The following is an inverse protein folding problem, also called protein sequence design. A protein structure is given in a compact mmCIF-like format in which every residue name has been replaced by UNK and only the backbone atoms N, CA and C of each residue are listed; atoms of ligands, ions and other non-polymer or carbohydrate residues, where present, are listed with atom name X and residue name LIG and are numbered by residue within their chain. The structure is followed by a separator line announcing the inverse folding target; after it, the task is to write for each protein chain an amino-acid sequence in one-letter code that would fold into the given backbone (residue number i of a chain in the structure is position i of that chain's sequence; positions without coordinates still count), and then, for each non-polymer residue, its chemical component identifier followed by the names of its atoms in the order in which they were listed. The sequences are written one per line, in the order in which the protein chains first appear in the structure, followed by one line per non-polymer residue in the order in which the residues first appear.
data_IF_460734256150
#
_entry.id   IF_460734256150
#
_cell.length_a   1.000
_cell.length_b   1.000
_cell.length_c   1.000
_cell.angle_alpha   90.00
_cell.angle_beta   90.00
_cell.angle_gamma   90.00
#
_symmetry.space_group_name_H-M   'P 1'
#
loop_
_entity.id
_entity.type
_entity.pdbx_description
1 polymer ?
#
# COMPACT_ATOMS: atom_id res chain seq x y z
N UNK A 1 -35.57 70.12 28.58
CA UNK A 1 -36.18 68.29 27.86
C UNK A 1 -35.04 68.05 27.12
N UNK A 2 -34.84 67.02 27.80
CA UNK A 2 -33.46 66.41 27.29
C UNK A 2 -33.96 64.86 26.73
N UNK A 3 -33.57 64.64 25.39
CA UNK A 3 -34.14 63.24 25.16
C UNK A 3 -33.39 62.55 25.08
N UNK A 4 -32.78 61.29 25.91
CA UNK A 4 -31.43 60.24 25.81
C UNK A 4 -32.23 59.34 24.59
N UNK A 5 -31.21 59.28 23.76
CA UNK A 5 -31.72 58.02 22.76
C UNK A 5 -30.84 56.81 22.89
N UNK A 6 -31.63 56.22 23.59
CA UNK A 6 -30.89 54.72 23.83
C UNK A 6 -30.54 53.88 22.47
N UNK A 7 -29.01 53.87 22.04
CA UNK A 7 -28.38 52.97 21.14
C UNK A 7 -28.96 51.51 21.98
N UNK A 8 -29.82 50.74 21.12
CA UNK A 8 -29.55 49.61 21.72
C UNK A 8 -28.52 48.63 20.62
N UNK A 9 -27.20 48.55 21.13
CA UNK A 9 -26.13 47.68 20.46
C UNK A 9 -26.74 46.25 20.34
N UNK A 10 -27.43 45.83 19.13
CA UNK A 10 -27.64 44.58 18.81
C UNK A 10 -25.77 43.76 18.44
N UNK A 11 -25.61 43.31 19.48
CA UNK A 11 -24.44 42.02 19.24
C UNK A 11 -24.82 40.95 18.33
N UNK A 12 -24.64 40.63 17.60
CA UNK A 12 -24.76 39.46 16.34
C UNK A 12 -23.86 38.76 16.37
N UNK A 13 -23.34 37.90 17.46
CA UNK A 13 -22.61 36.69 17.67
C UNK A 13 -23.28 35.71 16.86
N UNK A 14 -22.21 36.24 15.77
CA UNK A 14 -21.83 35.01 14.78
C UNK A 14 -20.92 33.88 15.23
N UNK A 15 -22.22 32.92 15.40
CA UNK A 15 -21.45 31.36 15.90
C UNK A 15 -20.95 31.06 14.63
N UNK A 16 -19.52 30.72 14.01
CA UNK A 16 -19.26 30.54 13.08
C UNK A 16 -18.59 28.92 13.31
N UNK A 17 -20.57 27.76 13.15
CA UNK A 17 -20.39 26.60 13.43
C UNK A 17 -19.35 25.79 12.37
N UNK A 18 -17.81 25.65 13.21
CA UNK A 18 -17.12 25.22 12.15
C UNK A 18 -17.67 23.95 12.29
N UNK A 19 -18.31 23.01 11.09
CA UNK A 19 -18.56 22.04 10.82
C UNK A 19 -17.02 21.16 10.33
N UNK A 20 -16.89 20.87 11.58
CA UNK A 20 -15.76 19.56 11.61
C UNK A 20 -15.91 18.03 11.07
N UNK A 21 -16.31 18.16 9.36
CA UNK A 21 -16.57 16.88 9.16
C UNK A 21 -15.95 16.06 9.79
N UNK A 22 -16.12 15.49 10.88
CA UNK A 22 -15.76 13.92 11.17
C UNK A 22 -16.15 13.30 10.47
N UNK A 23 -15.02 12.63 9.17
CA UNK A 23 -15.34 11.62 8.54
C UNK A 23 -15.33 10.74 9.86
N UNK A 24 -15.78 9.89 9.72
CA UNK A 24 -15.93 8.89 10.36
C UNK A 24 -14.77 7.75 10.05
N UNK A 25 -13.49 7.41 11.19
CA UNK A 25 -12.67 6.95 10.84
C UNK A 25 -13.01 4.90 10.23
N UNK A 26 -12.74 5.48 8.69
CA UNK A 26 -13.23 3.62 8.53
C UNK A 26 -12.39 2.87 9.32
N UNK A 27 -12.83 1.93 9.53
CA UNK A 27 -11.88 0.69 10.21
C UNK A 27 -11.33 -0.54 9.10
N UNK A 28 -10.34 -0.98 9.74
CA UNK A 28 -10.53 -2.20 8.72
C UNK A 28 -11.33 -3.32 8.12
N UNK A 29 -12.68 -3.65 8.87
CA UNK A 29 -13.47 -3.68 8.64
C UNK A 29 -14.18 -3.57 7.23
N UNK A 30 -14.55 -2.12 7.52
CA UNK A 30 -14.98 -1.38 5.86
C UNK A 30 -13.79 -2.22 5.04
N UNK A 31 -12.85 -1.87 4.77
CA UNK A 31 -11.69 -2.33 3.86
C UNK A 31 -12.24 -3.99 3.34
N UNK A 32 -12.25 -4.62 4.49
CA UNK A 32 -12.61 -6.12 4.35
C UNK A 32 -14.19 -6.53 3.79
N UNK A 33 -14.77 -6.23 4.02
CA UNK A 33 -16.33 -5.98 3.59
C UNK A 33 -16.49 -5.67 1.99
N UNK A 34 -15.18 -4.24 1.66
CA UNK A 34 -15.33 -4.03 -0.04
C UNK A 34 -14.57 -5.09 -1.06
N UNK A 35 -13.66 -5.63 0.02
CA UNK A 35 -12.77 -7.17 -0.71
C UNK A 35 -13.95 -7.79 -1.05
N UNK A 36 -15.16 -8.63 -0.15
CA UNK A 36 -15.72 -9.52 -0.02
C UNK A 36 -16.75 -9.08 -1.11
N UNK A 37 -17.38 -8.01 -1.23
CA UNK A 37 -18.22 -7.07 -1.79
C UNK A 37 -17.51 -6.84 -3.23
N UNK A 38 -16.39 -6.93 -3.61
CA UNK A 38 -16.14 -6.99 -5.49
C UNK A 38 -15.54 -8.57 -5.50
N UNK A 39 -15.90 -9.11 -5.12
CA UNK A 39 -15.06 -10.84 -5.47
C UNK A 39 -13.76 -10.66 -5.75
N UNK A 40 -13.10 -9.90 -5.96
CA UNK A 40 -11.46 -9.70 -6.60
C UNK A 40 -10.74 -8.57 -5.89
N UNK A 41 -9.79 -8.86 -5.81
CA UNK A 41 -8.88 -8.11 -5.17
C UNK A 41 -7.48 -7.54 -5.40
N UNK A 42 -7.14 -6.85 -6.13
CA UNK A 42 -5.76 -6.82 -7.05
C UNK A 42 -4.41 -6.52 -6.58
N UNK A 43 -4.57 -6.08 -5.40
CA UNK A 43 -3.73 -5.59 -3.99
C UNK A 43 -4.21 -5.30 -2.59
N UNK A 44 -3.17 -4.86 -1.85
CA UNK A 44 -3.53 -3.91 -0.54
C UNK A 44 -1.82 -3.69 0.02
N UNK A 45 -2.59 -2.52 0.82
CA UNK A 45 -1.49 -2.22 2.00
C UNK A 45 -2.11 -2.39 3.31
N UNK A 46 -1.47 -2.85 4.27
CA UNK A 46 -1.68 -3.05 5.28
C UNK A 46 -0.89 -2.75 6.40
N UNK A 47 -1.40 -2.25 7.64
CA UNK A 47 -0.38 -1.92 8.65
C UNK A 47 -0.96 -2.62 10.09
N UNK A 48 -0.61 -3.09 11.03
CA UNK A 48 -0.48 -3.54 12.67
C UNK A 48 -1.71 -1.86 12.71
N UNK A 49 -1.65 -0.92 12.72
CA UNK A 49 -2.65 0.05 13.40
C UNK A 49 -3.54 0.35 12.34
N UNK A 50 -4.48 -0.59 11.44
CA UNK A 50 -5.66 -0.59 11.06
C UNK A 50 -5.64 0.52 9.57
N UNK A 51 -4.38 1.05 9.18
CA UNK A 51 -3.84 2.25 8.02
C UNK A 51 -3.98 0.89 7.21
N UNK A 52 -5.20 0.46 6.07
CA UNK A 52 -5.31 -0.15 5.26
C UNK A 52 -5.74 0.26 3.75
N UNK A 53 -5.29 0.21 2.57
CA UNK A 53 -5.98 -0.15 1.25
C UNK A 53 -6.37 -1.35 0.75
N UNK A 54 -7.44 -1.43 -0.33
CA UNK A 54 -7.60 -2.61 -1.40
C UNK A 54 -7.49 -1.57 -2.33
N UNK A 55 -7.46 -2.76 -3.44
CA UNK A 55 -7.46 -1.88 -4.83
C UNK A 55 -8.17 -2.68 -5.58
N UNK A 56 -8.89 -2.48 -6.46
CA UNK A 56 -10.14 -2.78 -7.17
C UNK A 56 -10.15 -2.24 -8.53
N UNK A 57 -9.94 -3.56 -9.29
CA UNK A 57 -10.24 -3.27 -10.94
C UNK A 57 -9.07 -2.17 -11.34
N UNK A 58 -9.65 -1.15 -12.31
CA UNK A 58 -8.18 -0.09 -12.72
C UNK A 58 -7.90 0.17 -11.94
N UNK A 59 -8.78 1.21 -11.08
CA UNK A 59 -8.83 2.35 -10.00
C UNK A 59 -9.44 2.41 -9.08
N UNK A 60 -10.02 1.56 -8.67
CA UNK A 60 -11.09 1.31 -7.51
C UNK A 60 -10.53 1.16 -6.56
N UNK A 61 -10.64 1.81 -5.36
CA UNK A 61 -10.07 1.61 -3.60
C UNK A 61 -10.96 1.39 -2.73
N UNK A 62 -10.66 1.01 -1.63
CA UNK A 62 -11.36 1.31 -0.36
C UNK A 62 -9.91 1.07 0.49
N UNK A 63 -9.87 2.40 1.90
CA UNK A 63 -9.24 2.37 2.75
C UNK A 63 -9.80 2.87 3.75
N UNK A 64 -8.59 2.90 5.18
CA UNK A 64 -9.03 3.00 6.60
C UNK A 64 -8.21 3.85 7.31
N UNK A 65 -8.07 4.40 8.18
CA UNK A 65 -7.38 5.17 8.79
C UNK A 65 -5.58 5.07 7.88
N UNK A 66 -5.73 5.85 6.56
CA UNK A 66 -4.46 6.07 6.39
C UNK A 66 -4.22 7.86 6.06
N UNK A 67 -2.59 8.13 5.63
CA UNK A 67 -2.42 9.40 5.67
C UNK A 67 -2.91 10.14 4.53
N UNK A 68 -3.59 11.55 5.30
CA UNK A 68 -4.19 12.46 4.22
C UNK A 68 -3.68 12.16 2.70
N UNK A 69 -2.39 12.19 2.68
CA UNK A 69 -2.03 12.54 1.14
C UNK A 69 -1.79 11.48 0.61
N UNK A 70 -2.07 9.77 1.36
CA UNK A 70 -2.41 9.11 0.77
C UNK A 70 -3.89 8.90 -0.21
N UNK A 71 -4.83 9.33 1.05
CA UNK A 71 -5.91 9.22 0.47
C UNK A 71 -6.72 10.25 -0.66
N UNK A 72 -5.71 11.31 -0.26
CA UNK A 72 -6.29 12.31 -1.27
C UNK A 72 -5.21 12.17 -3.15
N UNK A 73 -4.32 11.12 -3.07
CA UNK A 73 -3.86 10.73 -4.01
C UNK A 73 -4.80 9.21 -4.97
N UNK A 74 -4.97 8.97 -4.00
CA UNK A 74 -6.17 7.57 -4.27
C UNK A 74 -7.32 7.99 -5.17
N UNK A 75 -7.96 9.26 -4.39
CA UNK A 75 -8.85 9.86 -4.81
C UNK A 75 -8.99 10.58 -6.38
N UNK A 76 -7.51 11.20 -6.43
CA UNK A 76 -7.60 11.88 -7.98
C UNK A 76 -7.07 10.65 -8.70
N UNK A 77 -6.65 9.43 -8.51
CA UNK A 77 -6.44 8.69 -9.69
C UNK A 77 -7.63 7.83 -9.62
N UNK A 78 -8.51 7.76 -8.60
CA UNK A 78 -10.05 7.45 -8.77
C UNK A 78 -10.54 8.17 -9.70
N UNK A 79 -10.82 9.47 -9.60
CA UNK A 79 -11.46 10.65 -10.27
C UNK A 79 -10.98 10.97 -12.11
N UNK A 80 -9.69 10.57 -11.91
CA UNK A 80 -9.21 10.73 -13.52
C UNK A 80 -8.78 9.19 -13.96
N UNK A 81 -10.04 8.04 -13.39
CA UNK A 81 -9.86 7.33 -14.30
C UNK A 81 -8.56 6.28 -14.73
N UNK A 82 -7.32 6.87 -13.52
CA UNK A 82 -5.91 6.19 -13.58
C UNK A 82 -5.83 5.22 -12.90
N UNK A 83 -4.88 3.90 -13.64
CA UNK A 83 -4.63 2.84 -13.42
C UNK A 83 -4.18 3.36 -12.05
N UNK A 84 -4.21 2.09 -10.98
CA UNK A 84 -3.63 2.14 -9.90
C UNK A 84 -2.61 0.86 -9.89
N UNK A 85 -1.19 0.96 -9.89
CA UNK A 85 -0.92 -0.74 -9.74
C UNK A 85 -0.47 -1.11 -8.31
N UNK A 86 0.11 -0.69 -7.93
CA UNK A 86 0.40 -1.08 -6.34
C UNK A 86 0.18 0.02 -5.23
N UNK A 87 0.28 -0.38 -4.21
CA UNK A 87 0.49 0.77 -3.03
C UNK A 87 1.49 0.12 -1.57
N UNK A 88 2.37 0.82 -1.17
CA UNK A 88 2.85 0.51 -0.07
C UNK A 88 2.45 1.73 1.01
N UNK A 89 2.46 1.47 2.31
CA UNK A 89 2.29 2.38 3.69
C UNK A 89 3.13 1.09 4.92
N UNK A 90 3.32 2.30 5.40
CA UNK A 90 4.38 1.01 6.79
C UNK A 90 3.84 2.12 7.83
N UNK A 91 4.53 1.31 9.14
CA UNK A 91 3.63 1.58 10.31
C UNK A 91 3.76 3.16 10.82
N UNK A 92 4.65 4.02 10.37
CA UNK A 92 5.06 4.88 10.59
C UNK A 92 4.07 6.17 9.80
N UNK A 93 3.70 5.52 8.43
CA UNK A 93 2.54 6.31 7.47
C UNK A 93 3.70 6.71 6.80
N UNK A 94 4.70 6.51 6.15
CA UNK A 94 5.27 6.76 4.55
C UNK A 94 5.11 5.78 3.96
N UNK A 95 4.21 5.84 2.85
CA UNK A 95 3.57 5.53 1.69
C UNK A 95 4.25 5.61 0.46
N UNK A 96 4.02 5.00 -0.78
CA UNK A 96 3.89 5.11 -2.28
C UNK A 96 3.09 4.10 -2.96
N UNK A 97 2.87 4.83 -4.10
CA UNK A 97 1.53 4.64 -5.04
C UNK A 97 2.14 4.92 -6.57
N UNK A 98 2.06 3.48 -6.75
CA UNK A 98 2.81 3.30 -8.70
C UNK A 98 1.30 3.29 -9.10
N UNK A 99 1.05 3.98 -10.37
CA UNK A 99 -0.09 4.31 -11.31
C UNK A 99 0.44 4.74 -12.61
N UNK A 100 -0.77 4.68 -13.56
CA UNK A 100 -0.46 4.62 -14.80
C UNK A 100 0.98 4.02 -15.63
N UNK A 101 0.99 3.14 -15.14
CA UNK A 101 2.35 2.06 -15.98
C UNK A 101 3.59 2.24 -15.36
N UNK A 102 3.84 3.83 -15.03
CA UNK A 102 5.50 4.13 -14.84
C UNK A 102 5.75 5.04 -14.13
N UNK A 103 4.43 5.74 -14.04
CA UNK A 103 4.38 7.15 -12.46
C UNK A 103 4.36 6.19 -11.18
N UNK A 104 4.91 7.22 -10.07
CA UNK A 104 4.87 7.02 -8.79
C UNK A 104 4.80 8.06 -7.74
N UNK A 105 4.16 8.23 -7.02
CA UNK A 105 3.63 9.38 -6.09
C UNK A 105 4.51 8.83 -4.58
N UNK A 106 5.02 9.58 -3.70
CA UNK A 106 5.20 9.08 -2.12
C UNK A 106 5.39 10.05 -1.49
N UNK A 107 5.58 9.81 -0.34
CA UNK A 107 5.79 10.58 1.17
C UNK A 107 7.02 11.18 1.01
N UNK A 108 7.62 12.52 1.42
CA UNK A 108 8.51 13.38 1.19
C UNK A 108 9.82 12.52 2.20
N UNK A 109 9.79 11.56 2.97
CA UNK A 109 10.47 11.09 3.97
C UNK A 109 10.18 9.53 3.47
N UNK A 110 9.93 9.10 2.32
CA UNK A 110 10.24 7.83 1.63
C UNK A 110 11.72 7.18 1.28
N UNK A 111 12.41 6.50 1.41
CA UNK A 111 13.81 5.94 1.61
C UNK A 111 14.27 6.53 -0.08
N UNK A 112 15.52 7.84 -0.05
CA UNK A 112 15.75 8.60 -1.12
C UNK A 112 16.74 7.12 -2.09
N UNK A 113 16.85 6.29 -1.70
CA UNK A 113 17.48 5.32 -2.76
C UNK A 113 16.66 4.44 -3.46
N UNK A 114 15.22 4.31 -2.67
CA UNK A 114 14.44 3.77 -3.66
C UNK A 114 13.19 4.70 -4.55
N UNK A 115 13.43 5.80 -4.11
CA UNK A 115 12.88 6.95 -4.82
C UNK A 115 13.71 6.96 -6.49
N UNK A 116 15.15 7.38 -6.39
CA UNK A 116 16.08 7.50 -6.88
C UNK A 116 16.12 5.81 -8.35
N UNK A 117 15.61 4.93 -7.67
CA UNK A 117 15.70 3.78 -8.52
C UNK A 117 14.78 3.73 -9.31
N UNK A 118 13.07 4.28 -8.61
CA UNK A 118 11.58 4.29 -9.50
C UNK A 118 12.17 5.42 -10.47
N UNK A 119 13.17 6.21 -10.21
CA UNK A 119 12.95 7.06 -11.71
C UNK A 119 14.05 6.33 -12.74
N UNK A 120 15.37 5.99 -12.19
CA UNK A 120 16.41 5.03 -13.05
C UNK A 120 15.49 3.74 -13.64
N UNK A 121 14.16 3.42 -13.15
CA UNK A 121 13.64 2.44 -14.06
C UNK A 121 12.58 2.63 -14.98
N UNK A 122 11.80 4.33 -14.59
CA UNK A 122 11.16 4.78 -15.53
C UNK A 122 11.65 5.30 -16.34
N UNK A 123 12.88 5.92 -16.65
CA UNK A 123 13.99 6.45 -17.37
C UNK A 123 14.02 5.32 -18.25
N UNK A 124 14.24 3.79 -17.92
CA UNK A 124 14.60 2.77 -18.45
C UNK A 124 13.73 2.33 -19.10
N UNK A 125 11.90 2.37 -18.75
CA UNK A 125 11.57 1.97 -19.66
C UNK A 125 10.93 0.81 -18.89
N UNK A 126 11.62 0.35 -17.84
CA UNK A 126 11.10 -0.89 -16.64
C UNK A 126 10.33 -0.44 -16.37
N UNK A 127 9.05 -1.49 -16.49
CA UNK A 127 7.54 -1.80 -15.82
C UNK A 127 7.74 -1.98 -14.19
N UNK A 128 7.68 -1.10 -13.20
CA UNK A 128 7.76 -1.70 -11.80
C UNK A 128 6.15 -2.19 -11.72
N UNK A 129 6.15 -3.15 -11.14
CA UNK A 129 4.97 -4.06 -10.81
C UNK A 129 4.35 -4.27 -9.39
N UNK A 130 5.74 -3.86 -8.56
CA UNK A 130 5.88 -3.94 -6.94
C UNK A 130 6.81 -3.29 -6.75
N UNK A 131 6.51 -2.31 -4.99
CA UNK A 131 7.34 -1.63 -4.23
C UNK A 131 6.45 -2.46 -2.62
N UNK A 132 8.34 -2.59 -2.16
CA UNK A 132 7.93 -2.70 -0.65
C UNK A 132 9.06 -2.42 -0.01
N UNK A 133 8.54 -1.60 1.38
CA UNK A 133 9.83 -1.25 2.20
C UNK A 133 9.16 -1.01 2.90
N UNK A 134 10.52 -0.78 4.14
CA UNK A 134 9.66 -0.47 5.43
C UNK A 134 10.43 0.66 6.40
N UNK A 135 9.85 0.98 7.29
CA UNK A 135 10.59 1.68 8.42
C UNK A 135 11.82 1.85 8.92
N UNK A 136 12.98 0.91 8.66
CA UNK A 136 14.45 1.00 8.10
C UNK A 136 15.07 1.20 7.06
N UNK A 137 13.91 1.67 6.45
CA UNK A 137 14.71 2.04 4.91
C UNK A 137 15.20 0.77 3.94
N UNK A 138 14.75 -0.16 4.57
CA UNK A 138 15.09 -1.43 3.70
C UNK A 138 13.82 -1.36 2.44
N UNK A 139 14.14 -1.51 1.45
CA UNK A 139 13.30 -1.74 0.41
C UNK A 139 13.65 -2.48 -1.06
N UNK A 140 12.63 -3.26 -1.86
CA UNK A 140 13.02 -4.14 -3.06
C UNK A 140 11.88 -3.21 -3.69
N UNK A 141 12.21 -2.95 -5.08
CA UNK A 141 11.13 -2.71 -6.21
C UNK A 141 11.67 -4.12 -7.31
N UNK A 142 10.42 -4.53 -7.95
CA UNK A 142 10.35 -5.44 -8.74
C UNK A 142 9.32 -5.00 -9.95
N UNK A 143 10.06 -5.13 -10.68
CA UNK A 143 9.35 -5.29 -12.51
C UNK A 143 9.29 -6.28 -13.42
N UNK A 144 9.13 -6.46 -14.40
CA UNK A 144 9.00 -7.90 -15.15
C UNK A 144 10.53 -8.70 -15.31
N UNK A 145 11.28 -7.78 -15.33
CA UNK A 145 12.53 -8.28 -16.15
C UNK A 145 13.45 -8.12 -14.41
N UNK A 146 13.24 -7.49 -14.02
CA UNK A 146 14.09 -6.69 -12.98
C UNK A 146 14.04 -6.64 -11.72
N UNK A 147 14.70 -6.88 -10.31
CA UNK A 147 14.29 -6.25 -9.39
C UNK A 147 15.43 -5.17 -9.07
N UNK A 148 15.85 -4.59 -7.81
CA UNK A 148 16.60 -4.30 -7.33
C UNK A 148 16.30 -3.55 -5.68
N UNK A 149 17.14 -3.43 -5.01
CA UNK A 149 17.10 -3.83 -3.82
C UNK A 149 18.05 -2.49 -2.53
N UNK A 150 17.85 -2.02 -1.82
CA UNK A 150 18.51 -1.28 -0.64
C UNK A 150 19.86 -1.83 0.02
N UNK A 151 20.25 -3.30 -0.21
CA UNK A 151 21.23 -3.59 0.25
C UNK A 151 22.05 -4.85 -1.08
N UNK A 152 23.28 -5.08 -0.75
CA UNK A 152 23.61 -6.36 -0.98
C UNK A 152 23.16 -7.82 -0.52
N UNK A 153 22.78 -7.43 1.06
CA UNK A 153 22.31 -8.55 1.91
C UNK A 153 21.04 -9.01 1.41
N UNK A 154 20.19 -8.10 0.62
CA UNK A 154 18.63 -8.10 0.05
C UNK A 154 18.92 -8.77 -0.96
N UNK A 155 19.87 -8.36 -1.83
CA UNK A 155 20.44 -8.68 -3.34
C UNK A 155 20.82 -10.38 -3.36
N UNK A 156 21.64 -11.04 -2.37
CA UNK A 156 22.43 -11.98 -2.27
C UNK A 156 21.01 -13.30 -2.18
N UNK A 157 20.22 -12.85 -0.81
CA UNK A 157 19.26 -13.37 -0.83
C UNK A 157 17.64 -13.42 -1.58
N UNK A 158 17.51 -12.36 -2.54
CA UNK A 158 16.95 -12.82 -3.41
C UNK A 158 17.43 -13.67 -4.58
N UNK A 159 18.84 -13.50 -4.93
CA UNK A 159 19.07 -14.28 -6.24
C UNK A 159 19.57 -15.95 -5.57
N UNK A 160 19.57 -16.03 -4.63
CA UNK A 160 19.54 -17.71 -3.94
C UNK A 160 18.22 -18.46 -3.99
N UNK A 161 17.18 -17.01 -3.53
CA UNK A 161 15.95 -17.71 -4.23
C UNK A 161 15.62 -18.23 -5.59
N UNK A 162 15.85 -17.13 -6.44
CA UNK A 162 16.07 -17.29 -7.43
C UNK A 162 16.54 -18.65 -8.12
N UNK A 163 17.73 -18.93 -7.51
CA UNK A 163 18.70 -20.00 -7.76
C UNK A 163 17.79 -21.22 -7.91
N UNK A 164 17.15 -21.43 -6.83
CA UNK A 164 16.58 -22.64 -6.32
C UNK A 164 14.98 -22.30 -6.11
N UNK A 165 14.26 -21.58 -6.79
CA UNK A 165 13.36 -21.68 -6.74
C UNK A 165 12.53 -20.77 -8.24
N UNK A 166 13.57 -20.40 -9.20
CA UNK A 166 13.24 -19.74 -10.67
C UNK A 166 12.71 -18.08 -10.20
N UNK A 167 12.27 -17.73 -11.30
CA UNK A 167 11.86 -16.60 -11.29
C UNK A 167 11.05 -16.15 -9.94
N UNK A 168 11.52 -14.76 -9.45
CA UNK A 168 10.36 -13.56 -8.33
C UNK A 168 9.71 -12.96 -8.82
N UNK A 169 8.67 -13.26 -8.33
CA UNK A 169 7.25 -12.99 -8.52
C UNK A 169 6.99 -11.68 -7.63
N UNK A 170 6.55 -12.05 -6.67
CA UNK A 170 6.76 -10.83 -5.37
C UNK A 170 7.43 -10.96 -4.11
N UNK A 171 7.53 -9.60 -3.54
CA UNK A 171 7.89 -9.81 -2.50
C UNK A 171 7.43 -8.51 -1.32
N UNK A 172 7.61 -9.02 0.02
CA UNK A 172 6.93 -8.11 0.97
C UNK A 172 8.09 -8.02 1.53
N UNK A 173 8.42 -6.90 2.75
CA UNK A 173 9.38 -6.54 3.60
C UNK A 173 8.60 -5.83 4.87
N UNK A 174 8.64 -6.23 5.87
CA UNK A 174 8.45 -5.33 6.94
C UNK A 174 9.47 -5.41 7.68
N UNK A 175 8.95 -4.53 9.36
CA UNK A 175 10.01 -4.36 10.25
C UNK A 175 10.40 -5.74 10.97
N UNK A 176 9.91 -6.30 10.74
CA UNK A 176 10.33 -7.59 11.64
C UNK A 176 10.57 -8.98 10.19
N UNK A 177 9.77 -8.78 9.56
CA UNK A 177 10.34 -10.01 8.33
C UNK A 177 10.66 -10.06 6.69
N UNK A 178 10.78 -10.56 6.09
CA UNK A 178 10.56 -10.48 4.80
C UNK A 178 10.21 -11.91 4.02
N UNK A 179 9.25 -12.20 3.00
CA UNK A 179 9.20 -13.03 2.27
C UNK A 179 9.24 -12.53 0.69
N UNK A 180 9.43 -13.45 0.15
CA UNK A 180 9.92 -13.16 -1.69
C UNK A 180 8.89 -14.60 -2.12
N UNK A 181 8.29 -14.51 -2.94
CA UNK A 181 7.86 -15.69 -3.92
C UNK A 181 8.33 -15.75 -5.42
N UNK A 182 7.93 -16.71 -6.00
CA UNK A 182 9.12 -17.23 -6.80
C UNK A 182 7.85 -18.21 -8.02
N UNK A 183 8.32 -18.70 -8.97
CA UNK A 183 7.48 -19.19 -9.65
C UNK A 183 7.39 -20.87 -9.19
N UNK A 184 8.14 -21.73 -8.12
CA UNK A 184 8.30 -23.05 -8.06
C UNK A 184 8.40 -23.00 -6.59
N UNK A 185 8.60 -21.71 -5.52
CA UNK A 185 8.47 -21.68 -3.86
C UNK A 185 8.47 -20.44 -3.39
N UNK A 186 8.96 -20.03 -2.00
CA UNK A 186 9.04 -19.20 -1.90
C UNK A 186 10.04 -19.13 -0.61
N UNK A 187 10.91 -17.90 0.00
CA UNK A 187 11.74 -17.60 0.63
C UNK A 187 11.30 -16.91 1.89
N UNK A 188 11.83 -17.22 3.07
CA UNK A 188 11.06 -16.06 3.94
C UNK A 188 12.35 -15.94 5.07
N UNK A 189 12.40 -14.82 6.01
CA UNK A 189 12.99 -14.33 6.42
C UNK A 189 12.48 -13.64 7.79
N UNK A 190 13.13 -13.58 9.19
CA UNK A 190 11.79 -13.55 10.67
C UNK A 190 10.51 -14.28 10.49
N UNK A 191 9.86 -13.50 11.52
CA UNK A 191 8.54 -13.88 11.97
C UNK A 191 7.68 -13.53 10.76
N UNK A 192 7.32 -14.66 10.06
CA UNK A 192 6.41 -14.81 8.72
C UNK A 192 5.35 -15.84 9.73
N UNK A 193 4.09 -15.16 9.37
CA UNK A 193 2.71 -16.02 10.02
C UNK A 193 2.63 -17.48 9.15
N UNK A 194 2.78 -18.23 9.93
CA UNK A 194 2.45 -19.89 9.76
C UNK A 194 1.16 -20.06 8.86
N UNK A 195 0.03 -19.25 9.15
CA UNK A 195 -1.19 -19.12 8.54
C UNK A 195 -0.83 -18.90 6.78
N UNK A 196 0.12 -17.68 6.92
CA UNK A 196 0.48 -17.42 5.00
C UNK A 196 1.08 -18.73 4.32
N UNK A 197 2.02 -19.00 5.43
CA UNK A 197 3.05 -19.93 4.55
C UNK A 197 2.33 -21.44 4.89
N UNK A 198 1.22 -21.60 4.91
CA UNK A 198 0.28 -22.81 4.83
C UNK A 198 -0.52 -22.66 4.00
N UNK A 199 -0.94 -21.61 3.73
CA UNK A 199 -1.88 -20.64 2.44
C UNK A 199 -1.02 -20.50 0.81
N UNK A 200 0.75 -20.46 1.25
CA UNK A 200 1.05 -20.19 -0.18
C UNK A 200 1.14 -21.74 -0.53
N UNK A 201 1.29 -22.77 0.30
CA UNK A 201 1.55 -24.10 0.09
C UNK A 201 0.70 -24.69 -0.38
N UNK A 202 -0.80 -24.14 -0.55
CA UNK A 202 -2.10 -24.92 -0.81
C UNK A 202 -2.61 -23.70 -1.93
N UNK A 203 -2.02 -23.00 -2.47
CA UNK A 203 -2.48 -21.75 -3.38
C UNK A 203 -2.48 -22.58 -4.64
N UNK A 204 -3.45 -22.70 -5.62
CA UNK A 204 -3.33 -23.14 -6.98
C UNK A 204 -2.97 -21.92 -8.32
N UNK A 205 -2.76 -20.92 -7.81
CA UNK A 205 -2.92 -19.57 -8.81
C UNK A 205 -1.44 -19.09 -8.69
N UNK A 206 -0.85 -18.12 -9.15
CA UNK A 206 0.23 -17.38 -8.95
C UNK A 206 0.37 -16.56 -8.39
N UNK A 207 1.02 -16.49 -7.56
CA UNK A 207 1.38 -15.18 -6.38
C UNK A 207 2.11 -13.74 -7.40
N UNK A 208 1.47 -12.85 -7.81
CA UNK A 208 2.20 -11.45 -8.19
C UNK A 208 2.17 -10.43 -6.85
N UNK A 209 1.22 -10.38 -6.09
CA UNK A 209 1.11 -9.55 -5.16
C UNK A 209 1.28 -10.52 -3.59
N UNK A 210 1.62 -9.76 -2.68
CA UNK A 210 1.68 -10.59 -1.14
C UNK A 210 2.55 -9.15 -0.45
N UNK A 211 1.37 -9.09 0.34
CA UNK A 211 1.59 -7.99 1.78
C UNK A 211 1.64 -8.72 3.22
N UNK A 212 2.34 -8.21 3.48
CA UNK A 212 2.30 -8.87 4.95
C UNK A 212 2.34 -7.75 6.05
N UNK A 213 1.83 -7.54 6.93
CA UNK A 213 1.99 -6.81 8.37
C UNK A 213 1.49 -7.56 9.79
N UNK A 214 2.16 -7.94 10.32
CA UNK A 214 2.42 -8.40 12.12
C UNK A 214 1.64 -10.15 11.72
N UNK A 215 0.24 -10.62 11.95
CA UNK A 215 -0.62 -11.52 11.85
C UNK A 215 -1.29 -11.65 10.50
N UNK A 216 -1.30 -9.98 10.10
CA UNK A 216 -2.48 -9.87 8.82
C UNK A 216 -1.53 -10.23 7.69
N UNK A 217 -2.36 -10.64 6.69
CA UNK A 217 -1.78 -11.14 5.08
C UNK A 217 -2.28 -11.56 4.53
N UNK A 218 -2.05 -11.01 2.50
CA UNK A 218 -2.29 -10.36 1.56
C UNK A 218 -1.62 -11.55 0.26
N UNK A 219 -2.25 -12.06 -0.16
CA UNK A 219 -1.92 -12.67 -1.99
C UNK A 219 -2.88 -12.62 -2.76
N UNK A 220 -2.18 -12.01 -3.99
CA UNK A 220 -3.32 -12.27 -5.22
C UNK A 220 -2.32 -12.80 -6.46
N UNK A 221 -2.98 -12.73 -6.87
CA UNK A 221 -2.60 -13.17 -8.80
C UNK A 221 -2.83 -12.08 -9.68
N UNK A 222 -2.68 -12.29 -11.29
CA UNK A 222 -2.58 -11.01 -11.44
C UNK A 222 -4.61 -10.58 -12.19
N UNK A 223 -5.11 -11.85 -12.02
CA UNK A 223 -6.36 -11.18 -12.19
C UNK A 223 -7.46 -11.09 -11.43
N UNK A 224 -6.54 -10.67 -10.23
CA UNK A 224 -7.39 -10.56 -8.92
C UNK A 224 -7.97 -11.94 -7.70
N UNK A 225 -8.07 -12.77 -7.99
CA UNK A 225 -7.83 -13.98 -7.04
C UNK A 225 -7.12 -13.64 -5.50
N UNK A 226 -7.59 -13.91 -4.92
CA UNK A 226 -6.66 -13.23 -3.84
C UNK A 226 -6.73 -14.72 -2.44
N UNK A 227 -6.25 -14.33 -1.36
CA UNK A 227 -6.40 -15.05 -0.03
C UNK A 227 -5.79 -14.28 0.87
N UNK A 228 -6.59 -13.93 1.62
CA UNK A 228 -6.39 -12.79 3.16
C UNK A 228 -6.80 -13.44 4.23
N UNK A 229 -6.08 -12.87 5.50
CA UNK A 229 -5.76 -12.85 6.59
C UNK A 229 -6.30 -11.59 7.25
N UNK A 230 -7.18 -10.70 7.92
CA UNK A 230 -7.06 -9.25 8.35
C UNK A 230 -8.10 -9.36 9.29
#
# INVERSE_FOLDING_TARGET
MKRQLVKSLLLVLAMSLTVTSVSAQRDRNYVKNQIKKWGTCKNVAITKTNGDVALYGKCGYAASSVPTGLLNKLKELNKSNTLIDDVQLTESGRWCVLYGRNDAEWTTNAPSGLISKINEFHNNNYVVRSISFNDYNQWVIVSDEYYATSSTDLTNWLKNGSNKYGRLWAVCITDDAAIAVYANGFCVRGDVPEGLLSALRSTSFNVYRLKVSGTSWFFADENGNYRYYM
#
